data_IF_603023828743
#
_entry.id   IF_603023828743
#
_cell.length_a   1.000
_cell.length_b   1.000
_cell.length_c   1.000
_cell.angle_alpha   90.00
_cell.angle_beta   90.00
_cell.angle_gamma   90.00
#
_symmetry.space_group_name_H-M   'P 1'
#
loop_
_entity.id
_entity.type
_entity.pdbx_description
1 polymer ?
#
# COMPACT_ATOMS: atom_id res chain seq x y z
N UNK A 1 -11.04 44.48 34.17
CA UNK A 1 -10.34 43.45 34.24
C UNK A 1 -10.39 42.28 33.74
N UNK A 2 -10.83 41.63 32.55
CA UNK A 2 -11.52 40.48 31.73
C UNK A 2 -10.47 40.00 30.58
N UNK A 3 -9.59 39.52 30.93
CA UNK A 3 -8.63 38.84 29.77
C UNK A 3 -9.24 37.22 29.23
N UNK A 4 -9.81 37.36 27.94
CA UNK A 4 -10.45 36.23 27.13
C UNK A 4 -8.97 35.71 26.97
N UNK A 5 -8.66 34.29 27.54
CA UNK A 5 -7.70 33.23 27.03
C UNK A 5 -8.36 32.76 26.03
N UNK A 6 -8.31 32.87 24.42
CA UNK A 6 -8.68 32.54 23.47
C UNK A 6 -7.87 30.88 23.31
N UNK A 7 -8.16 29.88 23.63
CA UNK A 7 -8.42 28.88 23.18
C UNK A 7 -8.17 28.81 22.29
N UNK A 8 -6.64 28.79 21.38
CA UNK A 8 -6.81 28.19 19.96
C UNK A 8 -6.72 26.65 19.83
N UNK A 9 -7.59 26.12 20.10
CA UNK A 9 -8.06 25.03 19.56
C UNK A 9 -7.30 24.78 18.51
N UNK A 10 -5.74 24.41 18.35
CA UNK A 10 -4.90 23.54 17.61
C UNK A 10 -5.43 22.39 17.38
N UNK A 11 -6.41 22.12 16.14
CA UNK A 11 -7.05 21.53 15.26
C UNK A 11 -5.76 20.75 14.78
N UNK A 12 -5.18 19.73 15.62
CA UNK A 12 -4.54 19.05 15.01
C UNK A 12 -5.39 18.17 13.58
N UNK A 13 -4.72 18.73 12.76
CA UNK A 13 -5.17 17.85 11.16
C UNK A 13 -4.34 16.63 11.18
N UNK A 14 -4.68 15.61 11.90
CA UNK A 14 -3.79 14.74 11.32
C UNK A 14 -4.47 14.27 9.72
N UNK A 15 -3.63 15.56 9.00
CA UNK A 15 -3.45 14.45 7.41
C UNK A 15 -2.83 13.36 7.65
N UNK A 16 -3.92 12.25 7.66
CA UNK A 16 -3.16 11.24 7.41
C UNK A 16 -2.41 11.27 5.78
N UNK A 17 -1.06 11.06 5.59
CA UNK A 17 -0.80 11.36 4.46
C UNK A 17 -0.51 10.20 4.11
N UNK A 18 -1.39 9.44 3.98
CA UNK A 18 -1.56 7.88 2.81
C UNK A 18 -1.56 8.10 1.97
N UNK A 19 -0.45 7.41 1.31
CA UNK A 19 0.03 7.54 -0.20
C UNK A 19 -0.51 6.29 -0.77
N UNK A 20 -0.89 6.46 -1.72
CA UNK A 20 -1.43 5.19 -3.07
C UNK A 20 -0.17 4.23 -3.04
N UNK A 21 -0.43 2.82 -2.97
CA UNK A 21 1.11 2.42 -3.55
C UNK A 21 0.19 1.32 -4.07
N UNK A 22 1.02 0.63 -5.59
CA UNK A 22 0.37 -0.24 -6.90
C UNK A 22 0.76 -0.99 -6.60
N UNK A 23 0.53 -2.43 -6.30
CA UNK A 23 1.28 -3.84 -6.17
C UNK A 23 1.04 -4.87 -7.75
N UNK A 24 1.54 -4.33 -8.81
CA UNK A 24 1.53 -5.48 -10.28
C UNK A 24 2.08 -6.40 -10.02
N UNK A 25 0.94 -7.90 -9.75
CA UNK A 25 1.85 -8.91 -10.27
C UNK A 25 1.30 -9.48 -11.38
N UNK A 26 2.64 -9.97 -12.18
CA UNK A 26 2.18 -10.34 -13.74
C UNK A 26 2.96 -11.71 -13.91
N UNK A 27 2.16 -12.55 -14.11
CA UNK A 27 2.37 -14.11 -14.69
C UNK A 27 3.03 -14.35 -16.31
N UNK A 28 4.54 -14.79 -16.51
CA UNK A 28 5.07 -14.69 -18.01
C UNK A 28 4.82 -15.54 -18.75
N UNK A 29 3.75 -17.00 -17.67
CA UNK A 29 3.37 -17.95 -18.23
C UNK A 29 1.64 -17.81 -19.43
N UNK A 30 1.10 -17.38 -18.39
CA UNK A 30 -0.51 -17.35 -18.77
C UNK A 30 -0.37 -15.57 -18.80
N UNK A 31 0.05 -14.70 -19.12
CA UNK A 31 0.17 -13.53 -19.34
C UNK A 31 -1.15 -13.02 -18.38
N UNK A 32 -1.45 -13.33 -17.46
CA UNK A 32 -2.36 -12.58 -16.27
C UNK A 32 -1.66 -11.82 -15.46
N UNK A 33 -2.45 -10.80 -15.12
CA UNK A 33 -2.12 -9.38 -14.76
C UNK A 33 -3.38 -9.64 -13.62
N UNK A 34 -2.86 -9.35 -11.97
CA UNK A 34 -3.46 -8.95 -10.96
C UNK A 34 -2.80 -7.92 -10.30
N UNK A 35 -2.73 -6.82 -9.77
CA UNK A 35 -2.94 -5.64 -9.54
C UNK A 35 -4.06 -5.24 -7.71
N UNK A 36 -3.00 -4.84 -7.25
CA UNK A 36 -3.44 -4.47 -5.46
C UNK A 36 -3.02 -3.25 -4.73
N UNK A 37 -3.81 -2.78 -4.42
CA UNK A 37 -3.96 -1.03 -4.17
C UNK A 37 -3.69 -1.33 -2.79
N UNK A 38 -2.37 -0.56 -2.27
CA UNK A 38 -2.87 -0.43 -0.66
C UNK A 38 -2.73 1.08 -0.12
N UNK A 39 -3.13 1.45 1.03
CA UNK A 39 -3.24 2.73 1.16
C UNK A 39 -2.67 3.15 2.44
N UNK A 40 -1.27 3.68 2.44
CA UNK A 40 -0.58 3.76 3.28
C UNK A 40 0.47 4.77 3.57
N UNK A 41 1.10 5.69 4.43
CA UNK A 41 1.63 6.54 4.60
C UNK A 41 3.45 5.99 4.36
N UNK A 42 3.54 4.44 4.35
CA UNK A 42 5.01 4.01 4.59
C UNK A 42 5.43 3.13 3.07
N UNK A 43 6.10 3.17 2.42
CA UNK A 43 6.43 2.54 1.18
C UNK A 43 6.71 0.96 1.62
N UNK A 44 7.61 1.18 2.67
CA UNK A 44 8.11 -0.22 3.31
C UNK A 44 6.97 -1.30 3.90
N UNK A 45 5.57 -0.37 4.27
CA UNK A 45 4.68 -0.96 4.96
C UNK A 45 4.06 -1.33 3.59
N UNK A 46 3.98 -1.06 2.09
CA UNK A 46 3.19 -0.97 1.42
C UNK A 46 3.91 -2.75 0.56
N UNK A 47 5.45 -2.43 0.56
CA UNK A 47 6.12 -3.44 0.25
C UNK A 47 5.67 -4.59 0.68
N UNK A 48 5.96 -4.72 1.90
CA UNK A 48 5.63 -5.82 2.60
C UNK A 48 4.00 -6.84 2.61
N UNK A 49 3.24 -5.55 2.59
CA UNK A 49 1.89 -6.08 1.98
C UNK A 49 1.89 -7.19 0.36
N UNK A 50 2.95 -6.25 -0.42
CA UNK A 50 3.09 -6.91 -1.66
C UNK A 50 3.37 -7.93 -2.47
N UNK A 51 4.45 -8.44 -1.40
CA UNK A 51 5.14 -9.06 -1.18
C UNK A 51 4.92 -10.94 -0.74
N UNK A 52 3.64 -10.72 0.72
CA UNK A 52 2.88 -11.20 1.08
C UNK A 52 1.65 -11.37 0.34
N UNK A 53 1.23 -10.81 -0.40
CA UNK A 53 0.44 -11.15 -1.65
C UNK A 53 0.78 -12.01 -2.64
N UNK A 54 2.17 -11.47 -3.08
CA UNK A 54 2.98 -12.03 -4.29
C UNK A 54 3.03 -13.77 -3.83
N UNK A 55 3.01 -13.86 -2.66
CA UNK A 55 2.90 -15.43 -1.68
C UNK A 55 2.32 -16.22 -1.93
N UNK A 56 1.28 -15.61 -1.82
CA UNK A 56 -0.49 -16.15 -1.42
C UNK A 56 -0.46 -16.61 -3.00
N UNK A 57 -0.10 -15.04 -3.97
CA UNK A 57 -0.87 -15.40 -5.64
C UNK A 57 0.51 -16.32 -5.96
N UNK A 58 1.35 -16.30 -5.92
CA UNK A 58 2.45 -18.08 -6.21
C UNK A 58 1.78 -19.04 -5.54
N UNK A 59 0.52 -19.34 -4.47
CA UNK A 59 0.33 -20.26 -4.70
C UNK A 59 -0.61 -20.87 -5.30
N UNK A 60 -1.51 -20.02 -5.68
CA UNK A 60 -2.73 -19.82 -6.81
C UNK A 60 -2.27 -20.34 -8.19
N UNK A 61 -0.78 -19.45 -8.58
CA UNK A 61 -0.26 -19.59 -9.99
C UNK A 61 0.48 -21.31 -10.18
N UNK A 62 0.33 -21.76 -11.08
CA UNK A 62 0.99 -23.28 -11.58
C UNK A 62 1.97 -22.80 -11.58
N UNK A 63 2.62 -21.78 -11.94
CA UNK A 63 4.20 -21.56 -12.52
C UNK A 63 4.83 -20.24 -11.97
N UNK A 64 4.99 -20.74 -10.43
CA UNK A 64 5.41 -20.08 -9.37
C UNK A 64 7.03 -19.13 -9.56
N UNK A 65 7.83 -19.83 -10.80
CA UNK A 65 8.94 -19.29 -10.64
C UNK A 65 8.67 -17.95 -11.60
N UNK A 66 7.85 -17.54 -12.54
CA UNK A 66 7.78 -16.56 -13.15
C UNK A 66 6.72 -15.78 -12.92
N UNK A 67 6.37 -15.63 -11.83
CA UNK A 67 5.56 -14.40 -11.04
C UNK A 67 6.52 -13.25 -10.78
N UNK A 68 5.97 -12.26 -11.23
CA UNK A 68 6.86 -11.20 -10.96
C UNK A 68 6.17 -10.04 -10.39
N UNK A 69 6.30 -9.32 -9.28
CA UNK A 69 5.45 -8.61 -8.38
C UNK A 69 6.41 -7.64 -8.33
N UNK A 70 5.32 -5.98 -8.77
CA UNK A 70 6.58 -5.00 -8.95
C UNK A 70 5.45 -3.75 -8.19
N UNK A 71 6.12 -3.38 -6.49
CA UNK A 71 5.46 -2.01 -6.13
C UNK A 71 5.62 -0.51 -6.73
N UNK A 72 4.59 0.10 -7.36
CA UNK A 72 4.93 1.43 -8.05
C UNK A 72 4.00 2.42 -6.93
#
# INVERSE_FOLDING_TARGET
MKKFLILAATTVIFASCTKEYVCECNDSVSSEKSEMTYWTNQKSHARRLCDDWATRQRSVFPDKDKLTCTIK
#
